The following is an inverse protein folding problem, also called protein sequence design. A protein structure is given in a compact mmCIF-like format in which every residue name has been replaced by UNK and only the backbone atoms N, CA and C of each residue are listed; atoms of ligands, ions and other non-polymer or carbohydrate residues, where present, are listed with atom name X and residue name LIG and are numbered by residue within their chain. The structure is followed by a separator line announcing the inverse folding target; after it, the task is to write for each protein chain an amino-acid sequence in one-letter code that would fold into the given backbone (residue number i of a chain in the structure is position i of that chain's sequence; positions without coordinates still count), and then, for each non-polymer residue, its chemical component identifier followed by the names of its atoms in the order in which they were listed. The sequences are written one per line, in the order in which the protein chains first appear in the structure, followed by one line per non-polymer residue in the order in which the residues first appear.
data_IF_295978205640
#
_entry.id   IF_295978205640
#
_cell.length_a   1.000
_cell.length_b   1.000
_cell.length_c   1.000
_cell.angle_alpha   90.00
_cell.angle_beta   90.00
_cell.angle_gamma   90.00
#
_symmetry.space_group_name_H-M   'P 1'
#
loop_
_entity.id
_entity.type
_entity.pdbx_description
1 polymer ?
#
# COMPACT_ATOMS: atom_id res chain seq x y z
N UNK A 1 -2.38 1.28 0.72
CA UNK A 1 -2.04 0.65 -0.68
C UNK A 1 -0.61 -0.43 -0.22
N UNK A 2 -0.24 -1.15 -0.62
CA UNK A 2 0.74 -2.21 -0.33
C UNK A 2 1.89 -1.35 -1.69
N UNK A 3 2.35 -0.39 -1.46
CA UNK A 3 3.25 0.41 -2.58
C UNK A 3 4.04 1.27 -1.45
N UNK A 4 5.36 1.46 -1.94
CA UNK A 4 6.27 2.16 -1.34
C UNK A 4 6.63 3.55 -1.66
N UNK A 5 7.22 4.55 -1.38
CA UNK A 5 7.28 5.62 -1.90
C UNK A 5 9.05 6.32 -1.45
N UNK A 6 9.80 6.48 -2.35
CA UNK A 6 11.49 6.92 -1.93
C UNK A 6 11.57 8.73 -2.46
N UNK A 7 12.34 8.96 -1.92
CA UNK A 7 12.41 10.47 -1.74
C UNK A 7 14.45 10.35 -2.16
N UNK A 8 14.44 10.34 -3.13
CA UNK A 8 16.05 10.65 -4.03
C UNK A 8 17.05 11.63 -3.30
N UNK A 9 17.99 11.74 -2.83
CA UNK A 9 18.47 13.10 -2.22
C UNK A 9 19.39 13.60 -3.35
N UNK A 10 19.20 13.01 -4.43
CA UNK A 10 19.96 13.96 -5.80
C UNK A 10 19.32 14.94 -6.45
N UNK A 11 18.40 15.07 -5.64
CA UNK A 11 16.91 16.09 -6.47
C UNK A 11 16.29 15.12 -7.55
N UNK A 12 16.32 13.95 -7.70
CA UNK A 12 15.28 12.90 -8.46
C UNK A 12 13.84 13.61 -7.84
N UNK A 13 13.10 13.06 -8.97
CA UNK A 13 11.39 13.20 -8.27
C UNK A 13 11.22 12.34 -7.27
N UNK A 14 10.00 12.06 -6.31
CA UNK A 14 9.61 11.33 -5.57
C UNK A 14 9.18 10.33 -6.39
N UNK A 15 9.69 8.62 -5.94
CA UNK A 15 9.39 7.92 -6.91
C UNK A 15 8.03 6.73 -5.88
N UNK A 16 7.81 5.94 -7.12
CA UNK A 16 6.62 4.85 -6.44
C UNK A 16 7.98 3.60 -6.41
N UNK A 17 7.69 2.72 -5.46
CA UNK A 17 8.52 1.46 -5.57
C UNK A 17 7.07 0.30 -5.21
N UNK A 18 7.76 -0.53 -5.30
CA UNK A 18 6.71 -2.00 -5.38
C UNK A 18 6.43 -2.10 -3.83
N UNK A 19 5.40 -2.35 -3.48
CA UNK A 19 5.24 -2.76 -1.93
C UNK A 19 6.35 -4.07 -1.47
N UNK A 20 6.37 -4.36 -0.09
CA UNK A 20 7.16 -5.59 0.04
C UNK A 20 6.66 -6.79 0.31
N UNK A 21 5.53 -6.62 0.25
CA UNK A 21 4.63 -7.93 -0.23
C UNK A 21 4.50 -8.14 -2.03
N UNK A 22 5.09 -8.82 -2.34
CA UNK A 22 4.92 -8.77 -3.84
C UNK A 22 3.49 -9.28 -4.70
N UNK A 23 3.08 -10.35 -3.60
CA UNK A 23 1.22 -11.15 -3.65
C UNK A 23 0.67 -10.00 -3.44
N UNK A 24 0.49 -9.07 -2.93
CA UNK A 24 -0.34 -7.61 -2.25
C UNK A 24 -0.12 -6.32 -2.97
N UNK A 25 1.64 -6.44 -3.87
CA UNK A 25 1.58 -5.13 -4.30
C UNK A 25 0.55 -4.59 -5.40
N UNK A 26 0.62 -3.33 -5.27
CA UNK A 26 -0.56 -2.42 -5.66
C UNK A 26 -0.54 -1.08 -6.88
N UNK A 27 1.35 -1.52 -7.32
CA UNK A 27 1.87 -0.56 -7.83
C UNK A 27 1.49 -0.41 -9.58
N UNK A 28 1.44 -1.30 -9.71
CA UNK A 28 0.59 -1.73 -10.83
C UNK A 28 -1.06 -0.74 -11.23
N UNK A 29 -1.95 -0.61 -10.14
CA UNK A 29 -2.90 -0.06 -10.14
C UNK A 29 -2.93 1.55 -9.85
N UNK A 30 -1.92 1.85 -9.47
CA UNK A 30 -1.28 3.34 -8.96
C UNK A 30 -0.36 3.83 -10.23
N UNK A 31 -0.34 3.06 -11.36
CA UNK A 31 0.34 3.28 -12.42
C UNK A 31 0.16 5.14 -13.06
N UNK A 32 -0.56 5.68 -13.07
CA UNK A 32 -1.57 6.48 -13.58
C UNK A 32 -0.91 7.85 -12.40
N UNK A 33 0.18 7.64 -10.98
CA UNK A 33 -0.32 8.75 -10.68
C UNK A 33 1.25 9.65 -10.63
N UNK A 34 1.13 10.98 -10.85
CA UNK A 34 2.07 11.27 -11.13
C UNK A 34 3.21 11.72 -9.52
N UNK A 35 4.48 12.10 -10.11
CA UNK A 35 5.34 12.39 -8.78
C UNK A 35 5.14 12.80 -8.00
N UNK A 36 3.86 14.39 -7.90
CA UNK A 36 3.81 15.17 -7.56
C UNK A 36 2.31 14.50 -6.03
N UNK A 37 1.78 13.75 -6.82
CA UNK A 37 1.04 13.41 -6.01
C UNK A 37 1.34 11.80 -5.16
N UNK A 38 2.80 11.33 -5.64
CA UNK A 38 3.41 10.58 -4.75
C UNK A 38 3.88 11.53 -3.55
N UNK A 39 4.59 12.35 -4.02
CA UNK A 39 4.90 13.04 -3.17
C UNK A 39 4.09 13.54 -1.33
N UNK A 40 3.30 13.62 -1.93
CA UNK A 40 1.55 13.56 -1.05
C UNK A 40 0.92 12.88 -0.28
N UNK A 41 1.29 11.71 -1.04
CA UNK A 41 0.64 10.90 -0.52
C UNK A 41 1.16 9.31 0.50
N UNK A 42 0.93 8.88 1.46
CA UNK A 42 0.99 7.67 2.56
C UNK A 42 1.02 6.66 2.43
N UNK A 43 1.86 5.90 2.44
CA UNK A 43 1.43 4.27 2.09
C UNK A 43 2.39 3.66 3.50
N UNK A 44 1.67 3.47 4.66
CA UNK A 44 1.85 2.92 5.80
C UNK A 44 2.24 1.71 5.90
N UNK A 45 1.02 0.75 4.97
CA UNK A 45 1.38 -0.49 4.82
C UNK A 45 2.30 -1.40 4.07
N UNK A 46 2.85 -0.14 3.07
CA UNK A 46 4.17 -0.23 1.81
C UNK A 46 5.21 -1.57 2.28
N UNK A 47 5.47 -1.20 3.13
CA UNK A 47 6.71 -2.04 4.37
C UNK A 47 6.71 -3.56 4.84
N UNK A 48 5.20 -3.57 4.67
CA UNK A 48 4.38 -4.54 5.75
C UNK A 48 3.93 -5.80 4.79
N UNK A 49 4.30 -7.14 5.14
CA UNK A 49 3.66 -7.98 4.46
C UNK A 49 1.92 -8.51 4.92
N UNK A 50 1.48 -8.92 4.64
CA UNK A 50 -0.37 -8.94 4.40
C UNK A 50 -0.79 -9.71 6.22
N UNK A 51 0.24 -10.63 6.08
CA UNK A 51 -0.24 -11.41 7.59
C UNK A 51 0.65 -10.74 8.73
N UNK A 52 1.84 -9.38 8.64
CA UNK A 52 1.64 -8.86 9.77
C UNK A 52 0.50 -7.65 9.87
N UNK A 53 0.32 -7.32 8.89
CA UNK A 53 -1.08 -6.28 8.71
C UNK A 53 -1.93 -7.08 9.60
N UNK A 54 -2.35 -8.23 9.91
CA UNK A 54 -3.48 -8.60 10.53
C UNK A 54 -2.54 -9.20 11.81
N UNK A 55 -1.80 -9.14 12.04
CA UNK A 55 -1.11 -9.26 13.59
C UNK A 55 -1.63 -8.11 14.13
N UNK A 56 -1.16 -7.19 13.45
CA UNK A 56 -1.47 -5.58 14.53
C UNK A 56 -2.86 -4.86 14.41
N UNK A 57 -2.96 -5.89 12.98
CA UNK A 57 -4.79 -5.49 13.70
C UNK A 57 -5.83 -6.07 14.84
N UNK A 58 -5.22 -7.60 14.65
CA UNK A 58 -5.36 -7.97 16.04
C UNK A 58 -4.72 -8.26 17.86
N UNK A 59 -4.15 -7.13 17.52
CA UNK A 59 -2.78 -6.74 18.77
C UNK A 59 -4.14 -5.31 19.02
N UNK A 60 -4.29 -4.92 18.04
CA UNK A 60 -5.33 -3.30 18.77
C UNK A 60 -6.62 -3.59 18.72
N UNK A 61 -7.17 -4.84 19.08
CA UNK A 61 -8.20 -5.53 18.63
C UNK A 61 -9.22 -4.65 17.84
N UNK A 62 -8.55 -4.34 16.56
CA UNK A 62 -9.96 -3.87 15.54
C UNK A 62 -10.49 -4.92 15.32
N UNK A 63 -12.06 -4.40 15.04
CA UNK A 63 -13.26 -4.95 14.25
C UNK A 63 -12.85 -5.51 13.07
N UNK A 64 -12.27 -4.72 12.08
CA UNK A 64 -11.99 -5.10 10.84
C UNK A 64 -10.53 -6.46 10.69
N UNK A 65 -10.11 -6.89 11.68
CA UNK A 65 -9.04 -8.02 12.03
C UNK A 65 -9.08 -9.01 11.25
N UNK A 66 -10.41 -9.71 11.05
CA UNK A 66 -10.84 -11.32 10.76
C UNK A 66 -11.70 -11.20 9.86
N UNK A 67 -11.87 -9.72 9.28
CA UNK A 67 -12.88 -9.56 8.27
C UNK A 67 -12.10 -9.22 6.48
N UNK A 68 -12.71 -10.33 5.93
CA UNK A 68 -11.97 -10.80 4.35
C UNK A 68 -12.01 -9.78 3.68
N UNK A 69 -10.67 -9.91 2.61
CA UNK A 69 -10.30 -8.75 1.60
C UNK A 69 -11.11 -9.18 0.84
N UNK A 70 -12.00 -7.47 0.19
CA UNK A 70 -12.58 -7.78 -1.15
C UNK A 70 -12.16 -8.13 -2.47
N UNK A 71 -13.54 -9.26 -3.22
CA UNK A 71 -12.48 -9.66 -4.14
C UNK A 71 -13.68 -9.18 -4.97
N UNK A 72 -12.66 -8.68 -6.44
CA UNK A 72 -13.74 -8.50 -7.89
C UNK A 72 -13.41 -6.86 -8.17
N UNK A 73 -14.26 -6.28 -9.22
CA UNK A 73 -13.86 -4.76 -9.39
C UNK A 73 -14.78 -3.66 -8.49
N UNK A 74 -13.94 -2.94 -7.58
CA UNK A 74 -14.78 -1.66 -6.86
C UNK A 74 -16.03 -1.40 -7.40
N UNK A 75 -17.37 -1.49 -6.28
CA UNK A 75 -18.14 -0.90 -6.72
C UNK A 75 -19.35 -1.65 -7.36
N UNK A 76 -18.93 -3.06 -7.89
CA UNK A 76 -19.47 -3.92 -8.69
C UNK A 76 -19.49 -5.51 -7.04
N UNK A 77 -20.74 -5.50 -6.93
CA UNK A 77 -20.70 -6.30 -5.18
C UNK A 77 -22.36 -6.98 -5.31
#
# INVERSE_FOLDING_TARGET
HYVRRSFPENGEKPQMLRGLDGNKDQSYFLYTLSNEQIARSLFPVGDLEKPEVRRIAEEQDLITAKKQDSTGICFIG
#
